data_IF_831814674953
#
_entry.id   IF_831814674953
#
_cell.length_a   1.000
_cell.length_b   1.000
_cell.length_c   1.000
_cell.angle_alpha   90.00
_cell.angle_beta   90.00
_cell.angle_gamma   90.00
#
_symmetry.space_group_name_H-M   'P 1'
#
loop_
_entity.id
_entity.type
_entity.pdbx_description
1 polymer ?
#
# COMPACT_ATOMS: atom_id res chain seq x y z
N UNK A 1 12.05 17.21 15.04
CA UNK A 1 10.36 16.65 14.97
C UNK A 1 10.50 15.25 15.59
N UNK A 2 9.68 15.10 16.63
CA UNK A 2 9.56 13.84 17.34
C UNK A 2 8.77 13.11 17.05
N UNK A 3 9.47 12.34 16.27
CA UNK A 3 8.49 11.24 15.94
C UNK A 3 8.29 10.17 16.97
N UNK A 4 7.09 10.11 17.37
CA UNK A 4 6.63 9.58 18.36
C UNK A 4 6.00 7.75 17.96
N UNK A 5 6.39 7.06 18.58
CA UNK A 5 6.11 5.78 17.92
C UNK A 5 4.87 5.37 17.54
N UNK A 6 3.61 6.20 18.40
CA UNK A 6 2.00 5.61 18.56
C UNK A 6 1.66 6.93 17.97
N UNK A 7 0.28 7.05 17.33
CA UNK A 7 -0.78 7.89 17.33
C UNK A 7 -2.02 7.10 17.28
N UNK A 8 -2.95 8.05 17.44
CA UNK A 8 -4.38 7.32 17.74
C UNK A 8 -5.37 8.80 16.50
N UNK A 9 -6.26 8.49 16.04
CA UNK A 9 -7.18 8.78 15.16
C UNK A 9 -8.51 8.34 15.91
N UNK A 10 -9.36 9.89 16.33
CA UNK A 10 -10.35 9.54 16.48
C UNK A 10 -11.65 9.41 15.63
N UNK A 11 -12.87 8.70 15.88
CA UNK A 11 -13.77 8.14 14.62
C UNK A 11 -14.18 9.37 14.07
N UNK A 12 -13.45 11.08 14.69
CA UNK A 12 -13.81 11.85 13.50
C UNK A 12 -12.89 12.58 12.72
N UNK A 13 -11.72 11.78 13.05
CA UNK A 13 -10.60 11.78 12.21
C UNK A 13 -9.72 13.18 13.03
N UNK A 14 -9.39 13.21 14.28
CA UNK A 14 -8.49 13.94 14.63
C UNK A 14 -7.70 13.12 15.43
N UNK A 15 -6.44 13.47 14.85
CA UNK A 15 -4.80 12.94 15.36
C UNK A 15 -4.28 13.59 16.72
N UNK A 16 -4.16 12.54 17.72
CA UNK A 16 -3.28 12.63 18.37
C UNK A 16 -2.16 11.74 18.94
N UNK A 17 -0.91 12.84 18.84
CA UNK A 17 0.61 11.79 18.88
C UNK A 17 0.57 11.87 20.12
N UNK A 18 1.96 11.57 20.57
CA UNK A 18 2.78 11.73 21.85
C UNK A 18 2.78 10.28 23.04
N UNK A 19 2.41 9.15 21.93
CA UNK A 19 2.53 7.90 22.53
C UNK A 19 4.00 6.90 22.16
N UNK A 20 4.75 6.92 23.39
CA UNK A 20 5.93 6.09 23.31
C UNK A 20 5.73 4.69 23.34
N UNK A 21 4.57 4.39 24.74
CA UNK A 21 4.53 3.05 24.81
C UNK A 21 2.83 2.74 24.55
N UNK A 22 3.03 1.45 23.66
CA UNK A 22 1.41 1.19 23.13
C UNK A 22 0.32 0.98 23.98
N UNK A 23 0.34 0.65 25.18
CA UNK A 23 -0.38 0.49 26.56
C UNK A 23 -1.09 2.02 26.52
N UNK A 24 -0.72 2.68 26.70
CA UNK A 24 -0.72 4.43 26.62
C UNK A 24 -1.76 4.46 25.94
N UNK A 25 -1.50 4.41 24.20
CA UNK A 25 -1.94 4.48 22.64
C UNK A 25 -3.45 3.51 22.92
N UNK A 26 -3.53 2.71 23.28
CA UNK A 26 -4.58 1.74 23.15
C UNK A 26 -5.66 2.15 24.14
N UNK A 27 -5.33 2.44 25.54
CA UNK A 27 -5.83 2.96 26.23
C UNK A 27 -7.07 3.86 25.72
N UNK A 28 -6.34 5.19 25.36
CA UNK A 28 -6.65 6.41 24.38
C UNK A 28 -8.02 6.11 23.38
N UNK A 29 -7.44 4.99 22.19
CA UNK A 29 -8.22 4.60 21.49
C UNK A 29 -9.65 3.69 21.76
N UNK A 30 -9.38 3.16 23.18
CA UNK A 30 -10.86 2.63 23.77
C UNK A 30 -11.44 4.01 24.18
N UNK A 31 -10.60 4.67 24.32
CA UNK A 31 -11.42 5.98 24.87
C UNK A 31 -12.42 6.89 24.39
N UNK A 32 -11.80 6.35 23.23
CA UNK A 32 -12.82 7.19 21.56
C UNK A 32 -13.54 6.30 21.07
N UNK A 33 -13.88 5.36 21.83
CA UNK A 33 -14.79 4.51 21.20
C UNK A 33 -15.08 3.70 19.54
N UNK A 34 -16.07 3.14 19.42
CA UNK A 34 -15.72 2.63 17.76
C UNK A 34 -15.69 3.65 16.82
N UNK A 35 -14.98 2.66 15.77
CA UNK A 35 -13.89 3.54 15.07
C UNK A 35 -13.31 4.28 14.92
N UNK A 36 -12.62 4.66 16.23
CA UNK A 36 -10.98 5.34 16.44
C UNK A 36 -9.99 3.76 15.54
N UNK A 37 -9.15 4.39 15.66
CA UNK A 37 -7.59 3.65 14.87
C UNK A 37 -6.62 4.11 15.79
N UNK A 38 -5.74 2.95 16.11
CA UNK A 38 -4.47 2.82 16.44
C UNK A 38 -3.24 2.56 15.28
N UNK A 39 -2.05 3.28 15.23
CA UNK A 39 -1.27 3.28 14.65
C UNK A 39 -0.06 3.36 15.34
N UNK A 40 0.72 2.02 14.68
CA UNK A 40 2.16 1.97 15.76
C UNK A 40 3.18 1.92 14.40
N UNK A 41 4.24 3.36 14.67
CA UNK A 41 4.94 3.38 13.16
C UNK A 41 5.94 3.21 13.22
N UNK A 42 6.59 2.07 14.27
CA UNK A 42 8.14 1.27 14.25
C UNK A 42 8.13 -0.03 14.43
N UNK A 43 6.79 -0.54 14.77
CA UNK A 43 6.76 -2.34 14.60
C UNK A 43 7.77 -2.83 13.50
N UNK A 44 7.14 -2.75 12.33
CA UNK A 44 8.25 -2.88 11.40
C UNK A 44 8.70 -1.48 10.73
N UNK A 45 9.98 -1.34 10.55
CA UNK A 45 10.35 -0.22 9.47
C UNK A 45 9.95 0.61 8.38
N UNK A 46 8.58 -0.06 8.02
CA UNK A 46 8.21 0.53 6.93
C UNK A 46 6.27 0.46 7.33
N UNK A 47 5.85 -0.44 8.45
CA UNK A 47 4.45 -0.68 8.09
C UNK A 47 3.72 0.08 9.66
N UNK A 48 2.66 1.00 9.50
CA UNK A 48 1.76 0.88 10.29
C UNK A 48 0.98 0.26 10.70
N UNK A 49 0.37 -0.32 11.89
CA UNK A 49 -0.24 -1.46 12.67
C UNK A 49 -1.12 -0.31 13.11
N UNK A 50 -2.13 -1.01 12.14
CA UNK A 50 -3.61 0.01 12.29
C UNK A 50 -4.84 -0.99 12.92
N UNK A 51 -5.19 -0.85 14.21
CA UNK A 51 -6.19 -1.16 15.19
C UNK A 51 -7.56 -0.81 14.89
N UNK A 52 -8.49 -1.63 14.92
CA UNK A 52 -9.77 -0.27 15.34
C UNK A 52 -10.37 -0.83 16.58
N UNK A 53 -11.04 0.28 17.01
CA UNK A 53 -12.06 -0.14 18.09
C UNK A 53 -13.64 -0.89 17.67
N UNK A 54 -13.86 -1.95 17.68
CA UNK A 54 -15.29 -2.33 17.21
C UNK A 54 -15.61 -3.20 18.67
N UNK A 55 -16.90 -3.00 19.30
CA UNK A 55 -17.65 -3.59 20.43
C UNK A 55 -16.69 -3.34 21.71
N UNK A 56 -16.07 -2.05 21.73
CA UNK A 56 -15.22 -2.07 22.95
C UNK A 56 -13.76 -2.60 22.70
N UNK A 57 -13.36 -3.25 21.34
CA UNK A 57 -12.35 -4.55 21.58
C UNK A 57 -11.88 -3.88 20.61
N UNK A 58 -10.27 -3.46 20.71
CA UNK A 58 -8.76 -3.09 19.47
C UNK A 58 -9.24 -4.65 18.84
N UNK A 59 -9.31 -4.44 17.40
CA UNK A 59 -9.37 -5.18 16.43
C UNK A 59 -8.13 -5.17 15.33
N UNK A 60 -7.33 -6.44 15.21
CA UNK A 60 -6.29 -6.13 13.95
C UNK A 60 -7.05 -5.70 12.62
N UNK A 61 -7.12 -4.61 12.06
CA UNK A 61 -7.79 -4.33 11.04
C UNK A 61 -6.92 -5.17 9.55
N UNK A 62 -5.12 -4.78 10.08
CA UNK A 62 -4.64 -5.99 9.63
C UNK A 62 -3.16 -4.50 8.80
N UNK A 63 -1.90 -5.26 8.88
CA UNK A 63 -0.68 -4.52 7.95
C UNK A 63 -1.90 -4.03 6.91
N UNK A 64 -1.88 -2.77 7.10
CA UNK A 64 -1.69 -2.13 5.03
C UNK A 64 -3.21 -1.69 5.15
N UNK A 65 -3.13 -0.09 5.38
CA UNK A 65 -3.85 0.75 4.37
C UNK A 65 -3.67 1.97 4.51
N UNK A 66 -2.92 2.49 3.23
CA UNK A 66 -2.77 3.51 3.56
C UNK A 66 -4.21 4.25 3.27
N UNK A 67 -5.36 4.23 3.01
CA UNK A 67 -6.20 4.74 2.65
C UNK A 67 -7.52 3.45 3.56
N UNK A 68 -8.19 3.59 4.67
CA UNK A 68 -9.18 2.86 5.20
C UNK A 68 -10.16 2.65 4.56
N UNK A 69 -10.69 3.52 3.94
CA UNK A 69 -11.69 3.32 2.60
C UNK A 69 -11.43 2.63 1.56
N UNK A 70 -9.87 2.31 1.19
CA UNK A 70 -10.15 1.87 0.00
C UNK A 70 -9.88 0.03 0.09
N UNK A 71 -9.76 -0.95 -0.97
CA UNK A 71 -9.49 -1.78 -0.76
C UNK A 71 -7.99 -2.08 -0.91
N UNK A 72 -7.75 -3.88 -0.92
CA UNK A 72 -6.16 -4.31 -0.96
C UNK A 72 -5.33 -3.61 -2.05
N UNK A 73 -6.20 -3.90 -3.56
CA UNK A 73 -5.66 -3.76 -4.52
C UNK A 73 -5.33 -1.55 -4.52
N UNK A 74 -6.51 -0.90 -4.26
CA UNK A 74 -6.42 0.15 -4.64
C UNK A 74 -5.15 0.52 -3.58
N UNK A 75 -5.00 0.17 -2.04
CA UNK A 75 -3.99 0.62 -1.58
C UNK A 75 -2.71 0.00 -1.91
N UNK A 76 -2.10 -0.97 -2.44
CA UNK A 76 -1.37 -1.02 -3.77
C UNK A 76 -0.84 -0.55 -4.48
N UNK A 77 -1.92 -0.04 -5.00
CA UNK A 77 -1.38 0.72 -6.52
C UNK A 77 -1.36 2.31 -5.95
N UNK A 78 -1.93 3.08 -5.03
CA UNK A 78 -1.10 4.40 -4.72
C UNK A 78 -0.23 3.91 -4.10
N UNK A 79 0.38 2.64 -3.02
CA UNK A 79 1.90 3.06 -2.86
C UNK A 79 2.90 3.17 -3.90
N UNK A 80 2.25 2.19 -5.24
CA UNK A 80 2.99 2.16 -6.39
C UNK A 80 3.18 3.39 -7.15
N UNK A 81 2.14 4.50 -6.93
CA UNK A 81 1.72 5.48 -7.83
C UNK A 81 3.19 6.41 -6.98
N UNK A 82 3.23 6.19 -5.32
CA UNK A 82 4.15 7.51 -4.58
C UNK A 82 5.15 6.84 -4.65
N UNK A 83 5.57 5.53 -4.94
CA UNK A 83 6.75 4.79 -4.59
C UNK A 83 7.62 4.23 -3.52
N UNK A 84 6.33 3.74 -2.69
CA UNK A 84 6.96 3.39 -1.39
C UNK A 84 7.06 1.67 -1.45
N UNK A 85 8.45 1.49 -1.94
CA UNK A 85 8.84 0.17 -1.91
C UNK A 85 8.63 -0.67 -1.16
N UNK A 86 9.31 -0.05 -0.14
CA UNK A 86 8.84 -1.33 1.52
C UNK A 86 7.16 -1.10 1.83
N UNK A 87 6.56 -0.81 1.56
CA UNK A 87 4.67 -0.70 1.75
C UNK A 87 4.51 -1.72 0.80
N UNK A 88 5.03 -1.21 -0.55
CA UNK A 88 4.54 -2.44 -1.89
C UNK A 88 5.09 -3.98 -1.28
N UNK A 89 5.87 -4.25 -0.97
CA UNK A 89 6.84 -5.58 -0.44
C UNK A 89 5.74 -5.95 0.81
N UNK A 90 5.43 -5.15 1.52
CA UNK A 90 4.47 -5.87 2.79
C UNK A 90 3.08 -5.86 1.93
N UNK A 91 2.43 -5.26 0.90
CA UNK A 91 1.41 -5.63 0.23
C UNK A 91 1.79 -6.81 -0.41
N UNK A 92 2.88 -7.44 -0.87
CA UNK A 92 2.73 -8.32 -2.10
C UNK A 92 2.71 -9.68 -1.10
N UNK A 93 3.89 -9.37 -0.21
CA UNK A 93 4.18 -10.26 1.23
C UNK A 93 2.56 -10.71 1.39
N UNK A 94 1.44 -10.20 1.99
CA UNK A 94 0.37 -10.13 2.59
C UNK A 94 -1.16 -10.78 1.44
N UNK A 95 -0.61 -10.11 0.24
CA UNK A 95 -1.66 -10.42 -0.50
C UNK A 95 -1.34 -11.51 -1.77
N UNK A 96 0.04 -11.88 -1.56
CA UNK A 96 0.31 -12.98 -2.29
C UNK A 96 0.19 -12.36 -3.59
N UNK A 97 0.99 -13.73 -4.83
CA UNK A 97 0.97 -13.50 -6.39
C UNK A 97 -0.17 -12.67 -7.09
N UNK A 98 -1.62 -13.48 -6.40
CA UNK A 98 -2.71 -13.06 -6.52
C UNK A 98 -3.10 -11.63 -6.83
N UNK A 99 -2.50 -10.68 -5.61
CA UNK A 99 -3.10 -9.17 -5.47
C UNK A 99 -1.74 -8.45 -6.79
N UNK A 100 -1.16 -8.58 -6.67
CA UNK A 100 -0.11 -8.39 -7.99
C UNK A 100 -0.51 -8.38 -9.72
N UNK A 101 -0.91 -9.51 -9.40
CA UNK A 101 -1.98 -9.45 -10.84
C UNK A 101 -3.11 -8.48 -11.67
N UNK A 102 -3.74 -9.11 -10.00
CA UNK A 102 -5.34 -8.59 -10.35
C UNK A 102 -5.58 -6.93 -9.80
N UNK A 103 -4.59 -6.29 -9.16
CA UNK A 103 -4.89 -5.26 -8.39
C UNK A 103 -4.97 -4.08 -9.95
N UNK A 104 -5.79 -3.51 -9.86
CA UNK A 104 -6.59 -2.32 -11.20
C UNK A 104 -7.53 -1.59 -10.39
N UNK A 105 -6.82 -0.09 -10.66
CA UNK A 105 -7.82 0.75 -10.67
C UNK A 105 -9.28 0.68 -11.44
N UNK A 106 -9.70 1.63 -10.90
CA UNK A 106 -11.26 2.25 -12.06
C UNK A 106 -10.92 2.65 -13.26
N UNK A 107 -9.84 2.51 -13.31
CA UNK A 107 -9.14 2.68 -15.41
C UNK A 107 -8.63 1.67 -16.10
N UNK A 108 -8.89 0.99 -15.15
CA UNK A 108 -8.37 -0.63 -15.63
C UNK A 108 -6.65 -0.58 -15.79
N UNK A 109 -5.74 0.42 -15.13
CA UNK A 109 -4.55 0.22 -14.98
C UNK A 109 -4.15 -0.33 -13.71
N UNK A 110 -3.15 -1.49 -14.32
CA UNK A 110 -2.05 -2.83 -12.84
C UNK A 110 -1.43 -1.83 -12.25
N UNK A 111 -1.28 -2.65 -10.44
CA UNK A 111 0.18 -1.78 -10.32
C UNK A 111 1.50 -1.42 -11.74
N UNK A 112 1.54 -2.63 -11.97
CA UNK A 112 2.53 -2.56 -12.96
C UNK A 112 2.36 -1.35 -14.11
N UNK A 113 1.38 -1.23 -14.67
CA UNK A 113 0.84 0.16 -15.43
C UNK A 113 1.78 1.56 -14.36
N UNK A 114 1.03 1.28 -13.51
CA UNK A 114 1.40 2.75 -12.74
C UNK A 114 3.15 2.94 -12.18
N UNK A 115 3.74 1.79 -12.12
CA UNK A 115 5.34 1.62 -11.65
C UNK A 115 5.78 1.88 -13.44
N UNK A 116 5.19 1.30 -14.36
CA UNK A 116 5.72 1.46 -15.49
C UNK A 116 5.46 2.69 -16.58
N UNK A 117 4.47 3.71 -15.93
CA UNK A 117 4.36 4.90 -16.51
C UNK A 117 5.04 5.72 -15.27
N UNK A 118 5.66 5.39 -14.33
CA UNK A 118 6.25 6.45 -13.00
C UNK A 118 7.92 6.53 -13.80
N UNK A 119 8.32 5.32 -14.26
CA UNK A 119 9.95 5.19 -14.97
C UNK A 119 10.58 4.39 -13.27
N UNK A 120 9.69 3.70 -12.91
CA UNK A 120 9.85 2.95 -11.05
C UNK A 120 10.65 1.76 -11.71
N UNK A 121 11.80 1.71 -11.99
CA UNK A 121 12.86 0.16 -12.54
C UNK A 121 12.37 -1.05 -11.23
N UNK A 122 12.61 -0.20 -10.02
CA UNK A 122 12.68 -1.39 -8.97
C UNK A 122 11.55 -1.45 -8.52
N UNK A 123 10.40 -0.83 -8.84
CA UNK A 123 8.82 -1.58 -8.60
C UNK A 123 8.25 -2.41 -9.55
N UNK A 124 8.58 -2.26 -10.90
CA UNK A 124 8.79 -2.83 -11.87
C UNK A 124 9.13 -4.15 -11.97
N UNK A 125 10.52 -4.38 -11.53
CA UNK A 125 11.17 -5.73 -11.11
C UNK A 125 10.53 -6.71 -9.79
N UNK A 126 10.27 -5.28 -9.00
CA UNK A 126 9.54 -5.79 -7.55
C UNK A 126 8.19 -6.66 -8.44
N UNK A 127 7.24 -6.16 -8.69
CA UNK A 127 5.96 -6.60 -9.23
C UNK A 127 6.01 -7.93 -10.21
N UNK A 128 6.96 -7.81 -11.06
CA UNK A 128 7.28 -8.98 -11.87
C UNK A 128 7.68 -10.26 -11.45
N UNK A 129 8.71 -9.64 -9.85
CA UNK A 129 8.84 -11.25 -9.39
C UNK A 129 7.79 -11.39 -8.62
N UNK A 130 6.85 -11.02 -8.49
CA UNK A 130 5.54 -11.62 -7.63
C UNK A 130 4.68 -11.97 -8.86
N UNK A 131 4.98 -11.92 -10.21
CA UNK A 131 3.93 -12.59 -11.11
C UNK A 131 2.93 -11.52 -11.69
N UNK A 132 3.28 -10.03 -11.42
CA UNK A 132 2.74 -9.79 -12.59
C UNK A 132 2.58 -9.28 -14.13
N UNK A 133 1.67 -9.45 -14.76
CA UNK A 133 1.58 -9.60 -16.18
C UNK A 133 1.97 -8.38 -16.48
N UNK A 134 3.33 -8.32 -17.77
CA UNK A 134 3.37 -6.90 -18.45
C UNK A 134 2.75 -7.35 -19.75
N UNK A 135 2.20 -8.07 -20.15
CA UNK A 135 1.10 -8.10 -21.61
C UNK A 135 -0.23 -7.65 -20.88
N UNK A 136 -0.41 -7.39 -19.82
CA UNK A 136 -2.19 -7.18 -19.00
C UNK A 136 -2.31 -5.51 -20.05
N UNK A 137 -3.50 -5.36 -20.65
CA UNK A 137 -4.17 -4.20 -20.98
C UNK A 137 -4.79 -3.15 -19.76
N UNK A 138 -4.45 -1.88 -20.07
CA UNK A 138 -4.89 -0.86 -19.03
C UNK A 138 -6.93 -1.05 -19.90
N UNK A 139 -7.78 -0.18 -19.56
CA UNK A 139 -8.92 0.55 -20.00
C UNK A 139 -8.98 1.24 -21.21
N UNK A 140 -7.63 1.44 -21.65
CA UNK A 140 -7.46 1.86 -22.91
C UNK A 140 -6.85 0.92 -23.79
N UNK A 141 -6.74 0.05 -23.45
CA UNK A 141 -6.06 -1.32 -24.58
C UNK A 141 -4.49 -1.37 -24.68
N UNK A 142 -4.07 -0.45 -23.92
CA UNK A 142 -1.93 -0.06 -24.35
C UNK A 142 -1.66 -1.23 -23.08
N UNK A 143 -1.12 -1.81 -23.13
CA UNK A 143 -0.25 -2.63 -22.29
C UNK A 143 1.43 -2.63 -21.74
N UNK A 144 1.65 -2.88 -20.77
CA UNK A 144 2.99 -2.36 -19.60
C UNK A 144 3.71 -2.11 -20.48
N UNK A 145 4.18 -3.18 -21.48
CA UNK A 145 4.75 -3.01 -22.21
C UNK A 145 5.33 -1.78 -23.28
N UNK A 146 3.79 -1.92 -24.00
CA UNK A 146 4.08 -0.58 -25.08
C UNK A 146 4.08 0.92 -23.99
N UNK A 147 3.35 1.22 -22.77
CA UNK A 147 3.69 2.44 -21.90
C UNK A 147 4.87 2.47 -21.39
N UNK A 148 5.52 1.35 -21.35
CA UNK A 148 7.25 1.40 -20.96
C UNK A 148 7.92 2.12 -22.10
N UNK A 149 7.57 1.21 -23.58
CA UNK A 149 8.28 2.35 -24.55
C UNK A 149 7.84 3.48 -25.03
N UNK A 150 6.91 3.92 -24.93
CA UNK A 150 6.52 5.27 -24.90
C UNK A 150 6.84 6.54 -24.19
N UNK A 151 7.12 6.08 -22.68
CA UNK A 151 7.44 6.87 -21.60
C UNK A 151 9.15 6.58 -21.03
N UNK A 152 9.59 5.94 -21.13
CA UNK A 152 10.75 5.07 -20.45
C UNK A 152 11.39 3.85 -21.30
N UNK A 153 11.69 3.70 -22.23
CA UNK A 153 12.47 3.47 -23.43
C UNK A 153 13.50 2.21 -22.66
N UNK A 154 14.32 2.43 -21.91
CA UNK A 154 15.32 1.99 -20.83
C UNK A 154 14.77 0.56 -20.26
N UNK A 155 13.15 1.03 -19.36
CA UNK A 155 12.43 0.41 -19.37
C UNK A 155 11.52 -1.22 -20.06
N UNK A 156 11.85 -0.65 -21.34
CA UNK A 156 11.47 -1.36 -22.12
C UNK A 156 11.72 -2.59 -21.90
N UNK A 157 13.15 -2.75 -22.26
CA UNK A 157 14.31 -4.10 -22.31
C UNK A 157 14.37 -4.29 -21.17
N UNK A 158 13.89 -3.86 -19.90
CA UNK A 158 13.64 -4.87 -18.50
C UNK A 158 12.47 -5.25 -18.61
N UNK A 159 11.01 -4.89 -19.54
CA UNK A 159 9.88 -5.88 -19.44
C UNK A 159 10.02 -7.21 -20.07
N UNK A 160 10.91 -6.62 -21.82
CA UNK A 160 11.01 -7.54 -22.39
C UNK A 160 12.28 -8.60 -22.04
N UNK A 161 13.04 -8.49 -20.70
CA UNK A 161 13.66 -9.67 -20.36
C UNK A 161 13.06 -10.69 -19.46
N UNK A 162 11.73 -10.11 -18.94
CA UNK A 162 10.83 -11.18 -17.98
C UNK A 162 9.57 -11.73 -18.81
N UNK A 163 9.87 -12.34 -18.76
CA UNK A 163 9.66 -13.48 -19.86
C UNK A 163 8.13 -14.85 -19.25
#
# INVERSE_FOLDING_TARGET
MSDFRYFVISSGGERCDGYEQRRAAEAVALEYGDGAHLVDTVAAVYTPLIEIVEGGVLKLLGFGAWNTALGPAENLIEAVKKGYGPLVRAFLAKGGNGLAREARDAGGSTALHWAAAGGKAALVELLLAHGADPDARDGRGTTVRELARRRHPELAALLDRSN
#
